data_IF_139601585217
#
_entry.id   IF_139601585217
#
_cell.length_a   1.000
_cell.length_b   1.000
_cell.length_c   1.000
_cell.angle_alpha   90.00
_cell.angle_beta   90.00
_cell.angle_gamma   90.00
#
_symmetry.space_group_name_H-M   'P 1'
#
loop_
_entity.id
_entity.type
_entity.pdbx_description
1 polymer ?
#
# COMPACT_ATOMS: atom_id res chain seq x y z
N UNK A 1 18.97 -1.61 2.34
CA UNK A 1 19.94 -0.09 2.08
C UNK A 1 19.65 1.42 3.67
N UNK A 2 20.48 1.83 2.96
CA UNK A 2 20.69 2.97 3.84
C UNK A 2 19.26 3.74 3.52
N UNK A 3 19.32 4.65 4.85
CA UNK A 3 17.65 5.82 4.87
C UNK A 3 18.00 6.24 3.39
N UNK A 4 17.22 7.31 2.73
CA UNK A 4 17.09 8.01 2.28
C UNK A 4 18.10 9.00 1.75
N UNK A 5 18.71 9.83 1.33
CA UNK A 5 19.72 11.28 1.41
C UNK A 5 18.81 11.96 1.54
N UNK A 6 19.64 12.97 1.89
CA UNK A 6 18.83 14.26 2.39
C UNK A 6 18.64 14.89 1.35
N UNK A 7 18.48 14.71 0.14
CA UNK A 7 18.21 15.22 -0.97
C UNK A 7 17.18 14.96 -1.75
N UNK A 8 16.71 13.54 -1.59
CA UNK A 8 15.25 12.62 -1.56
C UNK A 8 14.84 13.10 -0.31
N UNK A 9 15.12 13.22 0.54
CA UNK A 9 13.77 13.62 1.90
C UNK A 9 13.63 15.09 1.49
N UNK A 10 14.21 15.83 1.05
CA UNK A 10 13.98 17.07 0.96
C UNK A 10 12.84 17.22 -0.65
N UNK A 11 12.95 16.41 -1.66
CA UNK A 11 12.22 16.09 -2.82
C UNK A 11 10.99 15.68 -2.23
N UNK A 12 10.81 14.84 -1.24
CA UNK A 12 9.84 14.32 -0.85
C UNK A 12 9.26 15.19 0.17
N UNK A 13 9.83 16.39 1.02
CA UNK A 13 8.90 17.25 1.20
C UNK A 13 8.73 18.61 0.86
N UNK A 14 9.01 18.54 -0.19
CA UNK A 14 8.64 19.50 -1.75
C UNK A 14 7.57 19.25 -2.69
N UNK A 15 7.76 17.71 -2.82
CA UNK A 15 6.13 17.12 -3.59
C UNK A 15 5.27 17.05 -2.60
N UNK A 16 5.23 17.00 -1.25
CA UNK A 16 4.29 16.67 -0.68
C UNK A 16 3.38 18.06 -0.15
N UNK A 17 4.11 19.35 -0.04
CA UNK A 17 3.85 20.44 0.61
C UNK A 17 3.33 21.34 -0.56
N UNK A 18 4.07 20.91 -2.24
CA UNK A 18 3.10 21.58 -3.86
C UNK A 18 2.49 20.51 -4.32
N UNK A 19 1.85 19.72 -3.80
CA UNK A 19 0.81 18.70 -4.55
C UNK A 19 -0.15 18.98 -5.44
N UNK A 20 -0.53 20.52 -4.96
CA UNK A 20 -1.83 21.51 -5.71
C UNK A 20 -1.14 21.96 -7.12
N UNK A 21 0.31 22.35 -7.07
CA UNK A 21 1.16 22.40 -8.11
C UNK A 21 0.98 21.94 -9.28
N UNK A 22 1.82 22.68 -10.16
CA UNK A 22 1.91 22.04 -11.59
C UNK A 22 3.59 21.46 -11.56
N UNK A 23 3.54 20.40 -10.47
CA UNK A 23 5.03 19.15 -10.25
C UNK A 23 5.43 18.89 -11.99
N UNK A 24 6.41 19.12 -12.39
CA UNK A 24 7.24 18.62 -13.27
C UNK A 24 8.40 17.90 -13.09
N UNK A 25 9.07 16.98 -13.73
CA UNK A 25 10.24 16.10 -13.64
C UNK A 25 11.27 17.66 -13.30
N UNK A 26 11.58 18.34 -13.89
CA UNK A 26 12.59 19.21 -14.17
C UNK A 26 12.15 20.09 -12.52
N UNK A 27 11.47 20.60 -12.69
CA UNK A 27 10.98 21.28 -11.21
C UNK A 27 11.78 21.04 -10.08
N UNK A 28 10.87 19.49 -9.74
CA UNK A 28 11.53 18.80 -8.25
C UNK A 28 12.98 18.60 -8.58
N UNK A 29 13.73 18.02 -9.88
CA UNK A 29 15.13 18.41 -10.17
C UNK A 29 15.93 19.33 -9.37
N UNK A 30 15.49 19.96 -10.31
CA UNK A 30 16.45 22.01 -10.01
C UNK A 30 16.09 22.25 -8.18
N UNK A 31 15.08 21.83 -7.83
CA UNK A 31 14.80 22.11 -6.36
C UNK A 31 15.68 21.61 -5.27
N UNK A 32 16.26 20.05 -5.64
CA UNK A 32 17.25 19.67 -4.66
C UNK A 32 18.69 19.83 -5.75
N UNK A 33 18.99 20.31 -6.89
CA UNK A 33 19.95 20.65 -7.40
C UNK A 33 20.45 19.79 -8.35
N UNK A 34 19.78 18.74 -8.75
CA UNK A 34 19.66 17.29 -9.76
C UNK A 34 19.28 17.55 -10.81
N UNK A 35 20.27 17.32 -11.89
CA UNK A 35 19.46 17.04 -13.21
C UNK A 35 18.71 16.13 -13.92
N UNK A 36 17.51 15.94 -14.26
CA UNK A 36 16.12 15.31 -14.19
C UNK A 36 16.23 13.90 -14.40
N UNK A 37 17.57 13.50 -15.10
CA UNK A 37 17.94 11.81 -15.49
C UNK A 37 18.53 11.52 -14.04
N UNK A 38 19.15 12.20 -14.08
CA UNK A 38 20.16 11.64 -11.93
C UNK A 38 19.14 12.00 -11.37
N UNK A 39 18.09 12.89 -11.04
CA UNK A 39 17.31 12.52 -9.94
C UNK A 39 15.87 11.17 -10.27
N UNK A 40 15.53 10.99 -11.06
CA UNK A 40 14.96 9.84 -11.46
C UNK A 40 15.44 8.64 -11.01
N UNK A 41 16.82 8.71 -11.14
CA UNK A 41 17.59 7.25 -11.33
C UNK A 41 17.51 6.95 -9.55
N UNK A 42 18.13 8.47 -9.10
CA UNK A 42 18.02 8.41 -7.56
C UNK A 42 17.10 8.19 -7.05
N UNK A 43 16.05 8.88 -7.00
CA UNK A 43 14.92 8.84 -6.42
C UNK A 43 13.95 7.45 -6.21
N UNK A 44 14.37 6.60 -7.56
CA UNK A 44 13.80 5.45 -7.79
C UNK A 44 14.47 4.45 -7.40
N UNK A 45 15.36 4.17 -7.03
CA UNK A 45 16.37 3.58 -6.33
C UNK A 45 16.21 3.57 -5.17
N UNK A 46 16.14 4.73 -4.07
CA UNK A 46 15.97 4.93 -2.80
C UNK A 46 14.44 4.92 -2.28
N UNK A 47 13.73 5.65 -3.13
CA UNK A 47 11.77 5.56 -2.59
C UNK A 47 11.15 4.00 -3.44
N UNK A 48 11.83 3.34 -4.54
CA UNK A 48 11.63 2.15 -5.03
C UNK A 48 10.41 2.86 -6.24
N UNK A 49 10.46 3.96 -6.49
CA UNK A 49 9.41 4.55 -7.86
C UNK A 49 9.71 5.88 -8.00
N UNK A 50 9.55 5.86 -8.99
CA UNK A 50 9.71 7.35 -10.11
C UNK A 50 8.99 8.13 -9.17
N UNK A 51 9.69 9.46 -9.58
CA UNK A 51 8.97 10.84 -8.97
C UNK A 51 7.24 11.32 -9.25
N UNK A 52 7.33 10.70 -10.62
CA UNK A 52 5.94 11.60 -11.16
C UNK A 52 4.79 10.58 -10.82
N UNK A 53 5.68 9.19 -10.92
CA UNK A 53 4.32 8.09 -10.44
C UNK A 53 4.22 8.47 -8.65
N UNK A 54 5.19 9.13 -7.89
CA UNK A 54 4.86 8.99 -6.32
C UNK A 54 4.25 10.33 -6.49
N UNK A 55 4.18 11.50 -7.30
CA UNK A 55 3.41 12.91 -6.49
C UNK A 55 2.15 12.09 -7.13
N UNK A 56 1.60 11.44 -8.08
CA UNK A 56 0.41 11.07 -8.82
C UNK A 56 -0.25 10.12 -7.11
N UNK A 57 0.68 9.18 -6.95
CA UNK A 57 0.75 8.56 -5.46
C UNK A 57 -0.45 9.28 -4.49
N UNK A 58 0.26 10.43 -4.31
CA UNK A 58 0.05 11.66 -3.07
C UNK A 58 -0.90 12.67 -3.83
N UNK A 59 -1.27 12.52 -4.81
CA UNK A 59 -2.71 13.16 -4.96
C UNK A 59 -3.75 12.20 -5.23
N UNK A 60 -3.64 10.92 -5.53
CA UNK A 60 -4.48 10.15 -4.81
C UNK A 60 -5.07 9.61 -3.49
N UNK A 61 -3.93 9.80 -2.57
CA UNK A 61 -4.11 9.62 -1.31
C UNK A 61 -4.67 11.10 -0.90
N UNK A 62 -4.26 12.18 -1.09
CA UNK A 62 -5.16 13.84 -1.08
C UNK A 62 -6.70 13.29 -0.99
N UNK A 63 -7.09 12.93 -2.46
CA UNK A 63 -8.16 12.63 -2.97
C UNK A 63 -9.04 11.39 -2.26
N UNK A 64 -8.21 10.38 -1.64
CA UNK A 64 -8.95 9.69 -0.51
C UNK A 64 -9.33 10.17 1.03
N UNK A 65 -8.49 11.14 0.96
CA UNK A 65 -8.75 11.82 2.62
C UNK A 65 -10.16 12.87 1.70
N UNK A 66 -9.96 13.87 1.15
CA UNK A 66 -10.88 14.51 0.96
C UNK A 66 -12.52 13.89 0.41
N UNK A 67 -12.44 12.29 -0.03
CA UNK A 67 -13.85 11.80 0.36
C UNK A 67 -14.59 11.40 1.19
N UNK A 68 -13.12 11.57 2.23
CA UNK A 68 -13.72 10.66 3.68
C UNK A 68 -13.99 12.15 4.43
N UNK A 69 -13.41 13.55 4.47
CA UNK A 69 -13.44 14.30 5.31
C UNK A 69 -14.65 15.44 4.84
N UNK A 70 -14.96 15.68 3.64
CA UNK A 70 -15.81 16.50 2.84
C UNK A 70 -16.49 15.96 2.17
N UNK A 71 -17.84 17.00 1.86
CA UNK A 71 -19.47 16.16 1.38
C UNK A 71 -19.35 17.16 -0.57
N UNK A 72 -17.27 16.97 -0.93
CA UNK A 72 -17.07 18.16 -2.22
C UNK A 72 -17.46 16.98 -3.24
N UNK A 73 -18.07 17.18 -4.26
CA UNK A 73 -18.03 16.52 -5.39
C UNK A 73 -16.88 15.91 -6.52
N UNK A 74 -17.14 14.69 -6.82
CA UNK A 74 -16.03 13.90 -7.38
C UNK A 74 -15.36 14.63 -8.21
N UNK A 75 -16.36 14.97 -8.97
CA UNK A 75 -15.42 16.19 -9.89
C UNK A 75 -14.73 17.40 -9.38
N UNK A 76 -14.71 17.70 -8.54
CA UNK A 76 -14.20 19.32 -7.29
C UNK A 76 -13.29 18.41 -6.73
N UNK A 77 -13.13 17.20 -6.58
CA UNK A 77 -11.91 16.83 -6.19
C UNK A 77 -10.76 16.41 -7.04
N UNK A 78 -11.47 16.24 -8.35
CA UNK A 78 -10.56 15.70 -9.99
C UNK A 78 -9.91 16.86 -9.71
N UNK A 79 -10.41 18.04 -9.49
CA UNK A 79 -9.48 19.44 -9.98
C UNK A 79 -8.83 19.97 -8.65
N UNK A 80 -9.34 20.11 -7.89
CA UNK A 80 -8.20 19.93 -6.36
C UNK A 80 -6.80 19.13 -6.18
N UNK A 81 -6.91 18.11 -6.75
CA UNK A 81 -5.61 17.05 -7.01
C UNK A 81 -4.83 17.63 -7.98
N UNK A 82 -5.38 18.62 -8.79
CA UNK A 82 -4.79 19.02 -10.24
C UNK A 82 -5.10 17.83 -11.30
N UNK A 83 -6.14 17.31 -11.29
CA UNK A 83 -6.75 16.43 -12.23
C UNK A 83 -7.89 17.20 -13.09
N UNK A 84 -7.56 16.98 -14.99
CA UNK A 84 -7.96 18.15 -15.61
C UNK A 84 -9.18 17.93 -16.18
N UNK A 85 -9.22 16.06 -16.13
CA UNK A 85 -10.26 15.00 -16.60
C UNK A 85 -10.89 14.10 -15.38
N UNK A 86 -12.09 14.14 -15.93
CA UNK A 86 -12.55 13.28 -14.50
C UNK A 86 -12.87 12.11 -14.71
N UNK A 87 -13.00 11.51 -15.82
CA UNK A 87 -12.72 9.85 -16.69
C UNK A 87 -11.37 9.98 -16.21
N UNK A 88 -10.32 10.24 -16.34
CA UNK A 88 -9.06 9.92 -15.95
C UNK A 88 -9.00 9.53 -14.84
N UNK A 89 -9.59 10.70 -14.06
CA UNK A 89 -9.38 10.76 -12.24
C UNK A 89 -10.20 9.83 -11.78
N UNK A 90 -11.27 9.50 -12.11
CA UNK A 90 -11.98 7.90 -12.03
C UNK A 90 -11.98 6.64 -12.14
N UNK A 91 -10.51 6.75 -13.60
CA UNK A 91 -10.19 5.47 -13.75
C UNK A 91 -9.05 5.10 -13.17
N UNK A 92 -7.74 6.00 -12.94
CA UNK A 92 -6.81 5.90 -11.94
C UNK A 92 -7.36 5.49 -10.58
N UNK A 93 -8.04 6.65 -10.20
CA UNK A 93 -8.62 6.04 -8.81
C UNK A 93 -8.97 4.67 -8.82
N UNK A 94 -9.86 4.54 -9.60
CA UNK A 94 -10.27 2.79 -9.39
C UNK A 94 -9.28 1.74 -9.56
N UNK A 95 -8.65 1.87 -10.73
CA UNK A 95 -7.25 1.08 -10.85
C UNK A 95 -6.79 0.48 -9.57
N UNK A 96 -6.09 2.18 -9.18
CA UNK A 96 -5.31 1.99 -7.50
C UNK A 96 -5.71 1.90 -6.79
N UNK A 97 -6.83 2.08 -5.95
CA UNK A 97 -7.83 2.11 -4.74
C UNK A 97 -8.49 0.65 -4.78
N UNK A 98 -8.68 0.24 -6.13
CA UNK A 98 -9.64 -1.48 -6.35
C UNK A 98 -11.08 -0.81 -6.10
N UNK A 99 -11.63 0.67 -5.86
CA UNK A 99 -13.13 1.01 -5.85
C UNK A 99 -12.93 2.14 -6.80
N UNK A 100 -13.93 2.74 -7.06
CA UNK A 100 -14.27 3.93 -7.57
C UNK A 100 -14.38 5.11 -6.42
N UNK A 101 -14.52 6.04 -6.84
CA UNK A 101 -14.19 7.59 -5.62
C UNK A 101 -15.80 7.39 -4.96
N UNK A 102 -16.62 7.46 -5.43
CA UNK A 102 -18.20 7.41 -5.02
C UNK A 102 -18.34 5.88 -3.78
N UNK A 103 -17.70 4.83 -4.45
CA UNK A 103 -18.20 3.61 -3.95
C UNK A 103 -16.89 3.63 -2.43
N UNK A 104 -15.82 4.48 -2.68
CA UNK A 104 -14.88 4.75 -1.27
C UNK A 104 -15.70 5.50 -0.50
N UNK A 105 -16.56 6.51 -1.20
CA UNK A 105 -17.06 7.32 -0.03
C UNK A 105 -17.95 6.51 0.74
N UNK A 106 -19.09 6.14 0.22
CA UNK A 106 -20.13 5.25 1.06
C UNK A 106 -19.42 4.03 1.77
N UNK A 107 -18.12 3.51 1.48
CA UNK A 107 -17.61 2.49 2.37
C UNK A 107 -17.41 3.28 3.79
N UNK A 108 -17.47 4.24 4.33
CA UNK A 108 -17.18 4.91 5.05
C UNK A 108 -18.25 4.61 6.23
N UNK A 109 -19.51 4.54 5.90
CA UNK A 109 -20.98 4.15 6.49
C UNK A 109 -21.06 2.72 7.35
N UNK A 110 -19.41 1.68 6.66
CA UNK A 110 -19.55 0.32 6.68
C UNK A 110 -18.23 0.16 6.99
N UNK A 111 -17.69 0.85 7.33
CA UNK A 111 -16.14 0.76 7.76
C UNK A 111 -16.13 0.05 9.32
N UNK A 112 -16.71 0.94 10.12
CA UNK A 112 -16.73 -0.04 11.62
C UNK A 112 -17.21 -1.08 11.84
N UNK A 113 -18.51 -1.52 10.67
CA UNK A 113 -18.71 -2.99 11.14
C UNK A 113 -18.06 -3.96 9.85
N UNK A 114 -17.01 -3.59 9.09
CA UNK A 114 -15.84 -4.31 8.81
C UNK A 114 -15.06 -4.63 10.10
N UNK A 115 -14.08 -3.56 10.53
CA UNK A 115 -13.11 -3.80 12.07
C UNK A 115 -14.27 -4.85 12.91
N UNK A 116 -15.31 -4.60 13.11
CA UNK A 116 -16.20 -5.48 13.76
C UNK A 116 -16.12 -7.37 13.79
N UNK A 117 -16.22 -7.07 11.89
CA UNK A 117 -16.49 -8.39 11.34
C UNK A 117 -15.24 -9.23 11.90
N UNK A 118 -14.03 -7.91 11.40
CA UNK A 118 -12.46 -8.74 11.02
C UNK A 118 -12.04 -9.65 12.89
N UNK A 119 -12.85 -8.78 13.70
CA UNK A 119 -12.45 -8.92 15.29
C UNK A 119 -12.98 -10.43 15.73
N UNK A 120 -14.29 -9.84 15.13
CA UNK A 120 -15.16 -11.66 15.46
C UNK A 120 -14.44 -12.90 14.93
N UNK A 121 -13.58 -12.78 13.87
CA UNK A 121 -13.55 -14.10 13.38
C UNK A 121 -12.57 -15.08 13.93
N UNK A 122 -12.90 -15.96 14.65
CA UNK A 122 -12.45 -17.25 15.65
C UNK A 122 -11.41 -17.86 15.20
N UNK A 123 -11.28 -18.22 14.21
CA UNK A 123 -10.00 -18.67 13.63
C UNK A 123 -9.35 -17.74 12.43
N UNK A 124 -8.08 -17.50 12.54
CA UNK A 124 -7.54 -16.79 11.32
C UNK A 124 -7.02 -18.24 10.76
N UNK A 125 -6.86 -18.43 9.47
CA UNK A 125 -6.15 -19.44 8.58
C UNK A 125 -4.69 -19.11 9.17
N UNK A 126 -4.09 -20.46 10.00
CA UNK A 126 -3.08 -20.55 10.29
C UNK A 126 -2.67 -20.74 9.29
N UNK A 127 -1.41 -20.23 8.74
CA UNK A 127 -0.33 -20.36 7.12
C UNK A 127 0.58 -20.43 7.67
N UNK A 128 0.19 -21.79 9.05
CA UNK A 128 1.51 -22.43 9.29
C UNK A 128 2.12 -23.24 8.24
N UNK A 129 3.41 -23.10 7.95
CA UNK A 129 4.18 -22.81 7.64
C UNK A 129 4.21 -24.46 6.86
N UNK A 130 3.25 -25.08 5.99
CA UNK A 130 3.51 -26.10 5.01
C UNK A 130 4.62 -26.16 4.63
N UNK A 131 5.20 -27.25 4.49
CA UNK A 131 6.88 -27.96 4.54
C UNK A 131 6.83 -26.86 3.01
N UNK A 132 8.09 -26.53 2.76
CA UNK A 132 7.79 -25.62 1.18
C UNK A 132 8.28 -26.17 0.20
N UNK A 133 7.20 -25.80 -1.02
CA UNK A 133 6.91 -26.61 -1.42
C UNK A 133 7.26 -25.81 -3.23
N UNK A 134 7.71 -26.33 -4.30
CA UNK A 134 8.00 -25.66 -5.05
C UNK A 134 7.01 -24.80 -5.46
N UNK A 135 6.97 -23.59 -5.97
CA UNK A 135 6.29 -22.00 -6.56
C UNK A 135 5.92 -21.59 -5.30
N UNK A 136 6.84 -21.63 -4.03
CA UNK A 136 6.43 -21.44 -2.80
C UNK A 136 6.96 -19.87 -2.25
N UNK A 137 6.38 -18.86 -1.79
CA UNK A 137 7.21 -17.88 -1.14
C UNK A 137 6.64 -17.56 0.47
N UNK A 138 7.72 -17.84 1.21
CA UNK A 138 7.08 -18.01 2.54
C UNK A 138 8.11 -17.18 3.67
N UNK A 139 7.68 -16.83 4.40
CA UNK A 139 8.45 -15.72 5.88
C UNK A 139 7.68 -15.45 7.00
N UNK A 140 8.05 -14.16 7.90
CA UNK A 140 7.43 -14.16 9.11
C UNK A 140 7.53 -12.67 9.01
N UNK A 141 6.57 -12.11 9.74
CA UNK A 141 6.24 -10.75 10.14
C UNK A 141 6.39 -10.17 11.14
N UNK A 142 7.24 -9.58 11.49
CA UNK A 142 7.44 -9.06 12.46
C UNK A 142 6.81 -7.47 12.91
N UNK A 143 6.94 -7.13 14.73
CA UNK A 143 6.58 -5.64 14.55
C UNK A 143 7.64 -5.78 15.71
N UNK A 144 7.89 -4.45 15.83
CA UNK A 144 9.17 -3.78 16.83
C UNK A 144 8.27 -3.66 18.18
N UNK A 145 7.01 -3.42 18.26
CA UNK A 145 6.52 -3.60 19.04
C UNK A 145 4.83 -4.54 19.33
N UNK A 146 4.70 -4.73 20.80
CA UNK A 146 3.31 -5.73 20.82
C UNK A 146 2.24 -4.38 20.26
N UNK A 147 1.21 -5.50 19.19
CA UNK A 147 0.10 -5.00 18.58
C UNK A 147 -1.29 -5.78 18.50
N UNK A 148 -2.16 -5.07 19.07
CA UNK A 148 -3.54 -6.34 19.09
C UNK A 148 -4.21 -5.61 18.03
N UNK A 149 -3.96 -6.82 16.93
CA UNK A 149 -4.89 -6.35 15.23
C UNK A 149 -4.56 -7.40 14.44
N UNK A 150 -4.66 -7.05 13.30
CA UNK A 150 -4.00 -8.05 12.50
C UNK A 150 -3.24 -7.68 11.23
N UNK A 151 -2.69 -8.74 10.61
CA UNK A 151 -1.57 -7.74 9.35
C UNK A 151 -1.59 -8.26 8.25
N UNK A 152 -2.42 -7.31 7.05
CA UNK A 152 -2.17 -7.73 5.77
C UNK A 152 -1.12 -7.79 4.89
N UNK A 153 -0.90 -8.82 4.56
CA UNK A 153 0.61 -9.59 3.87
C UNK A 153 -0.16 -9.36 2.17
N UNK A 154 0.69 -8.76 1.44
CA UNK A 154 0.57 -9.25 0.15
C UNK A 154 1.51 -9.55 -0.74
N UNK A 155 1.96 -9.89 -1.86
CA UNK A 155 2.64 -10.13 -2.87
C UNK A 155 2.01 -9.09 -3.96
N UNK A 156 2.55 -7.89 -4.26
CA UNK A 156 2.50 -6.78 -5.34
C UNK A 156 2.83 -6.94 -6.97
N UNK A 157 2.28 -6.43 -7.83
CA UNK A 157 3.24 -6.39 -9.09
C UNK A 157 4.01 -4.81 -9.29
N UNK A 158 3.95 -3.99 -8.24
CA UNK A 158 4.75 -2.44 -7.69
C UNK A 158 5.18 -2.96 -6.59
N UNK A 159 6.11 -1.58 -6.14
CA UNK A 159 6.43 -1.58 -5.24
C UNK A 159 6.05 -0.57 -4.35
N UNK A 160 4.48 -0.51 -4.64
CA UNK A 160 3.63 0.48 -3.79
C UNK A 160 2.42 -0.22 -3.38
N UNK A 161 1.91 -0.06 -2.31
CA UNK A 161 0.10 -0.67 -2.08
C UNK A 161 -0.85 -0.22 -2.81
N UNK A 162 -1.06 -0.71 -4.06
CA UNK A 162 -1.95 -0.20 -5.11
C UNK A 162 -2.66 -1.52 -5.74
N UNK A 163 -3.76 -0.94 -5.87
CA UNK A 163 -4.29 -2.53 -6.66
C UNK A 163 -4.72 -3.62 -5.73
N UNK A 164 -5.66 -4.57 -6.12
CA UNK A 164 -5.12 -5.81 -5.47
C UNK A 164 -3.82 -6.54 -5.61
N UNK A 165 -3.42 -7.27 -4.47
CA UNK A 165 -2.42 -8.09 -4.49
C UNK A 165 -2.56 -9.09 -5.67
N UNK A 166 -1.87 -10.12 -6.11
CA UNK A 166 -1.82 -11.13 -6.74
C UNK A 166 -1.81 -12.44 -5.88
N UNK A 167 -0.89 -12.36 -4.68
CA UNK A 167 -1.08 -13.23 -3.27
C UNK A 167 -1.62 -12.13 -2.31
N UNK A 168 -2.46 -12.47 -1.07
CA UNK A 168 -2.64 -12.29 -0.06
C UNK A 168 -3.40 -13.06 1.18
N UNK A 169 -2.75 -12.45 2.33
CA UNK A 169 -3.45 -13.64 3.48
C UNK A 169 -3.25 -12.19 4.69
N UNK A 170 -4.10 -12.60 5.92
CA UNK A 170 -4.39 -11.93 7.08
C UNK A 170 -3.54 -12.96 7.83
N UNK A 171 -2.61 -12.05 8.56
CA UNK A 171 -2.02 -12.82 9.94
C UNK A 171 -2.86 -11.88 11.21
N UNK A 172 -2.48 -12.96 12.26
CA UNK A 172 -3.18 -12.09 13.98
C UNK A 172 -2.10 -12.00 14.56
N UNK A 173 -1.26 -11.03 14.04
CA UNK A 173 0.24 -10.23 14.75
C UNK A 173 0.98 -10.67 13.99
N UNK A 174 2.38 -10.90 14.39
CA UNK A 174 3.44 -11.07 14.26
C UNK A 174 3.36 -12.63 14.04
N UNK A 175 3.38 -13.82 12.85
CA UNK A 175 2.83 -14.64 12.57
C UNK A 175 4.66 -14.95 11.23
N UNK A 176 4.06 -16.25 10.77
CA UNK A 176 4.63 -16.73 9.57
C UNK A 176 3.45 -16.53 8.38
N UNK A 177 3.74 -16.21 7.42
CA UNK A 177 3.32 -16.03 5.68
C UNK A 177 3.92 -17.34 5.06
N UNK A 178 2.57 -18.02 3.83
CA UNK A 178 3.43 -18.47 3.02
C UNK A 178 2.14 -18.48 2.02
N UNK A 179 2.87 -18.12 0.87
CA UNK A 179 2.15 -18.33 -0.21
C UNK A 179 2.33 -19.39 -1.27
N UNK A 180 1.44 -19.78 -1.53
CA UNK A 180 1.48 -21.44 -2.03
C UNK A 180 1.21 -21.19 -4.48
N UNK A 181 1.82 -21.89 -5.13
CA UNK A 181 1.28 -21.76 -6.49
C UNK A 181 1.64 -20.18 -7.17
N UNK A 182 2.94 -19.69 -6.19
CA UNK A 182 3.11 -18.50 -6.87
C UNK A 182 3.55 -18.61 -8.75
N UNK A 183 3.26 -17.92 -9.28
CA UNK A 183 3.54 -18.04 -10.86
C UNK A 183 4.78 -16.94 -11.06
N UNK A 184 5.42 -17.55 -11.77
CA UNK A 184 7.30 -17.37 -12.36
C UNK A 184 6.64 -15.34 -12.46
N UNK A 185 7.50 -14.42 -11.64
CA UNK A 185 6.96 -13.07 -11.99
C UNK A 185 8.46 -11.99 -11.11
N UNK A 186 7.78 -11.70 -11.32
CA UNK A 186 8.82 -10.44 -10.17
C UNK A 186 7.82 -9.56 -9.28
N UNK A 187 7.84 -10.12 -7.68
CA UNK A 187 6.60 -9.34 -6.57
C UNK A 187 7.28 -8.26 -5.89
N UNK A 188 6.53 -7.76 -5.30
CA UNK A 188 7.07 -6.23 -4.06
C UNK A 188 6.24 -7.54 -3.05
N UNK A 189 6.88 -7.43 -1.55
CA UNK A 189 6.25 -7.82 -0.61
C UNK A 189 5.76 -6.46 -0.18
N UNK A 190 4.58 -6.43 0.49
CA UNK A 190 4.14 -5.06 1.53
C UNK A 190 3.33 -5.85 2.49
N UNK A 191 3.24 -5.15 3.58
CA UNK A 191 2.61 -5.52 4.93
C UNK A 191 1.64 -4.10 5.90
N UNK A 192 0.47 -3.97 5.90
CA UNK A 192 0.00 -3.45 6.71
C UNK A 192 -0.48 -3.58 8.05
N UNK A 193 -0.48 -3.08 9.18
CA UNK A 193 -1.52 -3.57 10.36
C UNK A 193 -2.92 -2.80 10.66
N UNK A 194 -3.86 -3.55 10.88
CA UNK A 194 -4.52 -3.18 11.53
C UNK A 194 -5.32 -3.28 13.22
N UNK A 195 -5.38 -2.14 13.82
CA UNK A 195 -4.82 -2.17 15.30
C UNK A 195 -6.59 -2.35 15.72
N UNK A 196 -6.78 -3.13 16.64
CA UNK A 196 -8.50 -3.22 17.06
C UNK A 196 -8.65 -1.99 17.64
N UNK A 197 -8.16 -0.96 18.29
CA UNK A 197 -8.25 0.13 18.65
C UNK A 197 -8.72 1.48 17.13
N UNK A 198 -8.57 0.91 16.36
CA UNK A 198 -8.54 1.74 14.82
C UNK A 198 -10.18 2.33 14.95
N UNK A 199 -10.45 3.67 14.23
CA UNK A 199 -11.90 3.80 13.90
C UNK A 199 -11.90 3.31 12.73
N UNK A 200 -13.42 3.20 12.06
CA UNK A 200 -13.46 3.19 10.66
C UNK A 200 -12.54 3.90 9.47
N UNK A 201 -12.76 5.46 10.09
CA UNK A 201 -11.76 6.80 8.67
C UNK A 201 -10.42 6.10 8.80
N UNK A 202 -9.88 5.62 10.10
CA UNK A 202 -8.37 5.30 9.78
C UNK A 202 -8.45 3.85 9.57
N UNK A 203 -9.28 2.88 9.23
CA UNK A 203 -8.99 1.75 8.03
C UNK A 203 -9.30 2.33 7.17
N UNK A 204 -9.93 3.35 6.40
CA UNK A 204 -9.62 3.78 5.02
C UNK A 204 -8.80 4.59 4.77
N UNK A 205 -8.37 5.09 5.58
CA UNK A 205 -7.21 6.26 5.43
C UNK A 205 -5.77 5.82 6.59
N UNK A 206 -5.39 4.30 5.80
CA UNK A 206 -4.53 3.74 6.63
C UNK A 206 -2.71 4.64 6.67
N UNK A 207 -2.96 6.19 7.52
CA UNK A 207 -1.77 6.96 7.72
C UNK A 207 -1.01 7.07 8.67
N UNK A 208 -1.16 6.12 10.20
CA UNK A 208 -0.82 5.62 11.29
C UNK A 208 -0.48 4.64 11.00
N UNK A 209 -1.07 3.55 10.60
CA UNK A 209 -0.96 1.92 10.50
C UNK A 209 0.02 1.56 10.30
N UNK A 210 1.13 0.68 10.97
CA UNK A 210 2.35 0.09 11.14
C UNK A 210 2.31 -0.74 9.49
N UNK A 211 3.54 -0.77 8.96
CA UNK A 211 3.94 -0.47 7.64
C UNK A 211 4.94 -1.58 7.29
N UNK A 212 5.34 -2.54 6.48
CA UNK A 212 6.15 -2.80 5.81
C UNK A 212 6.55 -3.16 4.83
N UNK A 213 8.05 -3.05 4.17
CA UNK A 213 7.97 -2.95 3.00
C UNK A 213 9.42 -4.14 2.45
N UNK A 214 9.02 -5.03 1.68
CA UNK A 214 10.60 -5.94 1.62
C UNK A 214 11.60 -5.08 0.71
N UNK A 215 12.80 -4.10 0.54
CA UNK A 215 13.10 -3.34 0.31
C UNK A 215 13.74 -4.03 -1.30
N UNK A 216 13.93 -4.94 -1.51
CA UNK A 216 14.07 -5.56 -2.74
C UNK A 216 13.01 -6.58 -3.36
N UNK A 217 12.81 -6.41 -4.82
CA UNK A 217 11.49 -7.42 -5.36
C UNK A 217 12.04 -8.77 -5.15
N UNK A 218 11.18 -9.60 -4.84
CA UNK A 218 11.10 -10.81 -5.22
C UNK A 218 10.70 -11.75 -6.70
N UNK A 219 11.59 -12.50 -7.35
CA UNK A 219 11.98 -12.82 -8.40
C UNK A 219 11.66 -14.05 -8.76
N UNK A 220 10.35 -14.93 -8.63
CA UNK A 220 10.02 -15.78 -8.84
C UNK A 220 10.23 -16.87 -9.72
N UNK A 221 11.02 -17.93 -10.24
CA UNK A 221 11.51 -18.82 -11.23
C UNK A 221 10.64 -19.68 -11.40
N UNK A 222 10.24 -20.90 -11.97
CA UNK A 222 9.45 -21.75 -11.95
C UNK A 222 10.30 -22.76 -11.50
N UNK A 223 9.36 -23.58 -10.69
CA UNK A 223 9.90 -24.47 -9.62
C UNK A 223 10.65 -24.21 -8.57
N UNK A 224 10.68 -22.84 -7.97
CA UNK A 224 11.71 -21.89 -7.27
C UNK A 224 10.55 -22.36 -5.90
N UNK A 225 11.50 -22.29 -4.70
CA UNK A 225 10.73 -21.80 -3.72
C UNK A 225 11.89 -20.26 -3.01
N UNK A 226 11.32 -19.29 -2.49
CA UNK A 226 12.04 -17.95 -1.93
C UNK A 226 11.43 -18.26 -0.11
N UNK A 227 11.91 -18.71 0.54
CA UNK A 227 11.75 -18.40 2.00
C UNK A 227 12.70 -17.50 3.09
N UNK A 228 12.57 -17.56 3.70
CA UNK A 228 13.08 -16.81 5.10
C UNK A 228 12.96 -15.87 5.11
N UNK A 229 12.45 -15.06 4.53
CA UNK A 229 11.62 -14.04 4.29
C UNK A 229 11.59 -13.19 5.51
N UNK A 230 12.52 -11.99 6.17
CA UNK A 230 11.70 -11.24 7.36
C UNK A 230 11.73 -10.07 6.85
N UNK A 231 9.89 -9.68 7.27
CA UNK A 231 9.63 -8.80 7.05
C UNK A 231 9.31 -7.65 8.30
N UNK A 232 9.98 -6.53 8.63
CA UNK A 232 9.47 -6.08 10.07
C UNK A 232 8.71 -4.89 9.52
N UNK A 233 7.44 -4.88 10.37
CA UNK A 233 6.39 -3.65 10.79
C UNK A 233 7.08 -2.52 11.64
N UNK A 234 7.01 -1.16 10.89
CA UNK A 234 6.95 -0.29 11.36
C UNK A 234 6.45 0.95 11.42
N UNK A 235 6.46 1.71 12.27
CA UNK A 235 5.74 3.30 12.26
C UNK A 235 5.90 3.69 10.71
N UNK A 236 4.69 4.92 10.46
CA UNK A 236 4.98 5.47 9.24
C UNK A 236 6.23 6.37 9.17
N UNK A 237 6.78 5.89 7.85
CA UNK A 237 8.40 7.08 7.69
C UNK A 237 7.52 8.14 6.28
N UNK A 238 8.33 9.15 6.12
CA UNK A 238 8.31 10.25 5.43
C UNK A 238 8.37 9.79 3.89
N UNK A 239 9.36 9.22 3.76
CA UNK A 239 9.82 8.36 2.46
C UNK A 239 8.90 7.08 2.02
N UNK A 240 7.77 6.84 2.85
CA UNK A 240 6.63 5.56 2.41
C UNK A 240 6.02 6.12 1.48
N UNK A 241 5.45 5.27 0.70
CA UNK A 241 4.78 5.51 -0.42
C UNK A 241 3.12 5.58 0.16
N UNK A 242 2.17 5.79 0.15
CA UNK A 242 1.24 6.20 0.64
C UNK A 242 0.45 4.82 0.20
N UNK A 243 -0.44 3.65 1.32
CA UNK A 243 -0.86 3.21 0.97
C UNK A 243 -2.53 3.44 -0.06
N UNK A 244 -2.48 2.89 -1.13
CA UNK A 244 -3.58 3.72 -2.05
C UNK A 244 -4.83 2.70 -2.13
N UNK A 245 -4.54 0.90 -1.96
CA UNK A 245 -5.42 0.25 -1.74
C UNK A 245 -7.05 0.41 -0.70
N UNK A 246 -7.90 0.03 -1.25
CA UNK A 246 -8.63 0.29 0.13
C UNK A 246 -8.74 -1.38 0.97
N UNK A 247 -8.30 -0.67 2.30
CA UNK A 247 -8.38 -2.10 3.51
C UNK A 247 -9.56 -2.89 3.37
N UNK A 248 -10.91 -2.10 3.51
CA UNK A 248 -12.06 -2.74 3.47
C UNK A 248 -12.39 -3.52 1.76
N UNK A 249 -12.07 -3.70 0.95
CA UNK A 249 -11.96 -4.21 -0.09
C UNK A 249 -10.79 -5.17 -0.30
N UNK A 250 -10.00 -5.21 0.55
CA UNK A 250 -8.78 -6.51 0.62
C UNK A 250 -9.53 -7.69 1.51
N UNK A 251 -9.94 -6.92 2.69
CA UNK A 251 -11.11 -7.82 3.93
C UNK A 251 -11.90 -8.35 3.02
N UNK A 252 -12.80 -8.08 2.39
CA UNK A 252 -13.77 -8.27 1.28
C UNK A 252 -13.29 -9.91 0.74
N UNK A 253 -12.43 -9.21 -0.35
CA UNK A 253 -11.85 -10.52 -0.88
C UNK A 253 -11.25 -11.77 0.35
N UNK A 254 -10.57 -11.25 1.01
CA UNK A 254 -10.22 -12.28 2.28
C UNK A 254 -11.49 -12.82 3.20
N UNK A 255 -12.32 -12.13 3.13
CA UNK A 255 -13.61 -13.00 3.76
C UNK A 255 -14.69 -14.28 2.89
N UNK A 256 -14.60 -13.60 1.20
CA UNK A 256 -15.34 -14.00 0.49
C UNK A 256 -14.58 -15.55 0.18
N UNK A 257 -13.38 -15.43 0.14
CA UNK A 257 -12.21 -16.26 -0.20
C UNK A 257 -12.27 -17.90 0.71
N UNK A 258 -12.15 -17.24 2.40
CA UNK A 258 -12.73 -17.83 3.37
C UNK A 258 -14.19 -18.76 3.56
N UNK A 259 -14.87 -18.17 2.85
CA UNK A 259 -16.53 -19.04 2.76
C UNK A 259 -16.66 -20.05 1.94
N UNK A 260 -15.57 -20.08 0.90
CA UNK A 260 -15.55 -20.96 -0.52
C UNK A 260 -14.95 -22.24 -0.23
N UNK A 261 -13.91 -22.48 1.39
CA UNK A 261 -13.55 -23.86 1.51
C UNK A 261 -14.47 -24.25 2.75
#
# INVERSE_FOLDING_TARGET
>A
MSAPTPEIIEAVSFIQRNLHESLSLNVIAKHVGYSPYHFVRKFKNEIGISPLYYVSALRLDKAKRLLVHTNLGVRDIGLEIGQQSLGTFTTRFTERVGVSPGRFRESLANAEGHLQALQRLQKWPSTRAAAPTINSVSGTVTAGSPFSGVVLVGLFSKPIPEGLPRYGTLLSGSDDFCFLNVAPGTYYLLATAVSWGMEGKDFLLPQQTLRGRLKTAIVMRPFAAVEGIRLQLHPPKQDDPPILISLPLLMNNFLLKQRNW
#
